data_IF_062349824841
#
_entry.id   IF_062349824841
#
_cell.length_a   1.000
_cell.length_b   1.000
_cell.length_c   1.000
_cell.angle_alpha   90.00
_cell.angle_beta   90.00
_cell.angle_gamma   90.00
#
_symmetry.space_group_name_H-M   'P 1'
#
loop_
_entity.id
_entity.type
_entity.pdbx_description
1 polymer ?
#
# COMPACT_ATOMS: atom_id res chain seq x y z
N UNK A 1 -13.47 -20.66 14.00
CA UNK A 1 -12.43 -20.69 14.94
C UNK A 1 -11.33 -19.22 14.71
N UNK A 2 -11.31 -18.96 15.39
CA UNK A 2 -10.34 -17.42 15.06
C UNK A 2 -9.01 -17.54 14.50
N UNK A 3 -8.55 -18.70 15.01
CA UNK A 3 -6.85 -19.07 13.96
C UNK A 3 -7.22 -19.05 12.37
N UNK A 4 -8.32 -19.77 11.88
CA UNK A 4 -8.70 -20.36 11.14
C UNK A 4 -9.10 -19.35 9.84
N UNK A 5 -10.10 -18.06 9.93
CA UNK A 5 -10.54 -16.93 9.94
C UNK A 5 -8.95 -16.17 9.39
N UNK A 6 -8.55 -15.57 10.56
CA UNK A 6 -6.98 -15.33 10.69
C UNK A 6 -6.41 -15.08 9.58
N UNK A 7 -5.98 -16.85 9.43
CA UNK A 7 -4.86 -17.19 8.22
C UNK A 7 -5.87 -16.90 6.93
N UNK A 8 -6.88 -16.59 6.88
CA UNK A 8 -7.63 -16.61 5.41
C UNK A 8 -7.61 -15.32 5.22
N UNK A 9 -7.34 -13.98 5.97
CA UNK A 9 -7.20 -13.21 5.85
C UNK A 9 -5.80 -12.74 5.10
N UNK A 10 -4.89 -13.03 5.81
CA UNK A 10 -3.28 -12.90 5.73
C UNK A 10 -3.30 -13.14 3.96
N UNK A 11 -2.53 -12.27 2.96
CA UNK A 11 -2.27 -12.31 1.98
C UNK A 11 -0.48 -12.22 1.77
N UNK A 12 -0.26 -12.82 0.52
CA UNK A 12 1.30 -12.96 0.22
C UNK A 12 1.45 -12.22 0.04
N UNK A 13 2.02 -10.94 0.16
CA UNK A 13 2.56 -9.86 0.06
C UNK A 13 4.46 -9.96 -0.66
N UNK A 14 4.59 -9.45 -1.83
CA UNK A 14 5.81 -9.70 -2.25
C UNK A 14 5.97 -8.54 -3.27
N UNK A 15 7.32 -8.02 -2.67
CA UNK A 15 7.67 -6.64 -3.22
C UNK A 15 8.48 -6.84 -4.73
N UNK A 16 8.23 -6.62 -5.50
CA UNK A 16 9.15 -6.70 -6.87
C UNK A 16 10.54 -5.94 -6.54
N UNK A 17 10.97 -7.14 -6.67
CA UNK A 17 12.77 -7.04 -6.66
C UNK A 17 13.78 -6.60 -7.52
N UNK A 18 13.23 -6.66 -9.06
CA UNK A 18 13.92 -5.92 -10.05
C UNK A 18 13.65 -4.47 -10.00
N UNK A 19 12.46 -4.25 -9.22
CA UNK A 19 11.86 -2.55 -9.15
C UNK A 19 13.46 -2.23 -8.52
N UNK A 20 13.04 -2.61 -7.14
CA UNK A 20 14.29 -1.86 -6.24
C UNK A 20 15.78 -2.30 -6.98
N UNK A 21 15.84 -3.36 -7.47
CA UNK A 21 17.19 -3.53 -8.31
C UNK A 21 17.54 -2.64 -9.06
N UNK A 22 16.61 -2.18 -9.87
CA UNK A 22 16.36 -0.97 -10.86
C UNK A 22 17.02 0.30 -10.29
N UNK A 23 16.21 1.01 -9.03
CA UNK A 23 16.44 2.12 -7.92
C UNK A 23 18.10 1.91 -8.05
N UNK A 24 18.86 1.08 -7.73
CA UNK A 24 19.93 0.47 -7.00
C UNK A 24 21.27 1.18 -7.99
N UNK A 25 20.43 0.05 -9.07
CA UNK A 25 21.41 0.70 -10.40
C UNK A 25 21.56 1.82 -10.98
N UNK A 26 20.17 2.78 -11.10
CA UNK A 26 19.87 4.14 -11.60
C UNK A 26 20.55 4.90 -10.56
N UNK A 27 20.23 5.08 -9.33
CA UNK A 27 20.46 5.49 -8.39
C UNK A 27 21.86 5.36 -7.01
N UNK A 28 22.12 4.74 -7.39
CA UNK A 28 23.17 4.25 -5.77
C UNK A 28 22.46 3.68 -5.02
N UNK A 29 23.35 3.13 -3.66
CA UNK A 29 22.55 2.80 -3.02
C UNK A 29 21.64 3.96 -1.83
N UNK A 30 22.23 5.05 -1.45
CA UNK A 30 21.81 6.05 -1.07
C UNK A 30 20.87 6.94 -1.60
N UNK A 31 20.75 7.11 -3.26
CA UNK A 31 19.31 7.18 -3.99
C UNK A 31 18.54 6.61 -3.98
N UNK A 32 18.64 5.05 -3.98
CA UNK A 32 17.47 4.43 -3.84
C UNK A 32 17.28 4.25 -2.85
N UNK A 33 17.77 4.63 -1.28
CA UNK A 33 16.91 4.43 -0.01
C UNK A 33 16.44 5.84 0.46
N UNK A 34 16.97 6.97 -0.31
CA UNK A 34 16.29 7.76 0.03
C UNK A 34 14.88 8.18 -0.60
N UNK A 35 14.76 7.37 -2.02
CA UNK A 35 13.54 7.06 -2.86
C UNK A 35 12.36 6.24 -2.50
N UNK A 36 13.31 5.24 -1.10
CA UNK A 36 12.17 4.08 -0.64
C UNK A 36 11.43 4.69 0.38
N UNK A 37 12.92 5.10 1.38
CA UNK A 37 12.42 6.03 2.31
C UNK A 37 11.05 6.89 3.02
N UNK A 38 11.35 7.73 1.42
CA UNK A 38 10.12 8.87 1.03
C UNK A 38 8.87 8.15 0.92
N UNK A 39 9.05 7.22 -0.38
CA UNK A 39 7.94 6.18 -0.58
C UNK A 39 7.25 5.81 0.84
N UNK A 40 7.95 5.53 1.36
CA UNK A 40 7.09 4.68 2.51
C UNK A 40 6.30 5.27 3.54
N UNK A 41 7.08 6.95 4.20
CA UNK A 41 6.58 7.91 4.59
C UNK A 41 5.39 8.82 4.09
N UNK A 42 5.16 8.58 2.55
CA UNK A 42 4.15 8.61 1.76
C UNK A 42 3.18 7.88 2.15
N UNK A 43 3.38 6.72 1.86
CA UNK A 43 2.33 5.12 1.70
C UNK A 43 1.84 5.53 3.70
N UNK A 44 2.54 5.26 4.30
CA UNK A 44 2.20 5.40 5.45
C UNK A 44 1.15 6.58 5.89
N UNK A 45 1.29 7.67 5.64
CA UNK A 45 0.60 8.78 5.61
C UNK A 45 -0.70 8.41 4.89
N UNK A 46 -0.43 8.50 3.73
CA UNK A 46 -1.85 8.11 2.99
C UNK A 46 -2.79 6.93 3.74
N UNK A 47 -2.27 5.93 4.12
CA UNK A 47 -3.27 4.51 4.59
C UNK A 47 -3.76 5.60 6.05
N UNK A 48 -3.05 6.15 6.99
CA UNK A 48 -3.58 6.85 8.18
C UNK A 48 -4.80 8.07 7.98
N UNK A 49 -4.54 8.45 6.48
CA UNK A 49 -5.49 9.47 6.35
C UNK A 49 -6.55 8.66 5.51
N UNK A 50 -6.81 7.37 4.97
CA UNK A 50 -7.71 6.47 3.98
C UNK A 50 -8.29 6.23 5.94
N UNK A 51 -8.07 6.10 6.55
CA UNK A 51 -8.10 5.06 7.95
C UNK A 51 -9.21 6.60 8.33
N UNK A 52 -8.90 7.68 9.01
CA UNK A 52 -9.50 8.55 9.05
C UNK A 52 -10.63 9.39 8.38
N UNK A 53 -10.34 9.55 7.28
CA UNK A 53 -11.26 9.56 6.33
C UNK A 53 -12.42 8.47 6.20
N UNK A 54 -12.07 7.25 6.59
CA UNK A 54 -13.24 6.34 5.73
C UNK A 54 -14.18 6.31 7.63
N UNK A 55 -13.44 6.47 8.41
CA UNK A 55 -14.41 7.07 9.74
C UNK A 55 -15.11 7.85 9.53
N UNK A 56 -14.85 9.02 9.41
CA UNK A 56 -15.91 10.38 9.13
C UNK A 56 -16.68 10.07 7.76
N UNK A 57 -17.06 9.44 7.29
CA UNK A 57 -17.73 9.16 5.71
C UNK A 57 -17.29 10.08 5.06
N UNK A 58 -15.61 10.36 4.65
CA UNK A 58 -15.60 11.18 3.47
C UNK A 58 -14.67 10.86 2.73
N UNK A 59 -15.99 9.76 2.03
CA UNK A 59 -15.69 8.78 1.08
C UNK A 59 -15.18 9.59 -0.18
N UNK A 60 -14.88 11.06 -0.38
CA UNK A 60 -14.36 11.60 -1.56
C UNK A 60 -13.12 11.69 -1.15
N UNK A 61 -12.24 11.85 0.04
CA UNK A 61 -11.17 12.01 0.41
C UNK A 61 -10.28 10.46 0.33
N UNK A 62 -11.22 9.22 0.65
CA UNK A 62 -10.91 7.92 0.51
C UNK A 62 -10.57 7.36 -1.13
N UNK A 63 -11.30 7.84 -1.64
CA UNK A 63 -11.18 7.55 -3.16
C UNK A 63 -9.67 8.50 -3.97
N UNK A 64 -9.63 9.48 -2.89
CA UNK A 64 -8.66 10.31 -4.03
C UNK A 64 -7.24 10.13 -3.26
N UNK A 65 -7.25 9.36 -2.19
CA UNK A 65 -6.14 9.62 -1.74
C UNK A 65 -5.99 8.01 -1.78
N UNK A 66 -6.87 6.98 -1.89
CA UNK A 66 -6.40 6.02 -2.45
C UNK A 66 -5.85 5.84 -3.87
N UNK A 67 -6.51 7.32 -4.98
CA UNK A 67 -6.05 6.98 -6.29
C UNK A 67 -4.79 7.40 -6.17
N UNK A 68 -4.38 8.47 -5.11
CA UNK A 68 -2.69 8.67 -5.14
C UNK A 68 -1.45 8.29 -4.64
N UNK A 69 -2.38 6.92 -4.27
CA UNK A 69 -1.31 5.63 -3.47
C UNK A 69 -0.89 4.69 -4.55
N UNK A 70 -1.82 4.69 -5.73
CA UNK A 70 -1.21 3.77 -6.56
C UNK A 70 0.19 3.82 -7.17
N UNK A 71 0.24 5.09 -7.70
CA UNK A 71 2.11 5.16 -8.67
C UNK A 71 3.11 5.00 -7.20
N UNK A 72 2.76 5.80 -6.38
CA UNK A 72 3.44 5.88 -5.02
C UNK A 72 4.16 3.96 -4.86
N UNK A 73 3.19 3.62 -4.57
CA UNK A 73 2.90 1.83 -4.54
C UNK A 73 4.35 1.50 -5.37
N UNK A 74 3.35 1.21 -7.06
CA UNK A 74 4.22 0.89 -7.90
C UNK A 74 5.87 1.48 -7.94
N UNK A 75 5.86 2.81 -7.37
CA UNK A 75 7.28 3.29 -7.60
C UNK A 75 8.20 2.59 -7.09
N UNK A 76 7.75 1.81 -5.77
CA UNK A 76 8.86 0.72 -4.86
C UNK A 76 8.71 -0.62 -5.37
N UNK A 77 7.73 -0.97 -6.46
CA UNK A 77 7.12 -2.68 -6.21
C UNK A 77 6.53 -3.07 -5.78
N UNK A 78 5.23 -2.14 -4.96
CA UNK A 78 4.22 -2.69 -3.99
C UNK A 78 3.23 -3.02 -4.73
N UNK A 79 3.22 -3.88 -6.09
CA UNK A 79 2.18 -4.22 -6.99
C UNK A 79 0.52 -4.48 -6.56
N UNK A 80 0.65 -5.69 -5.17
CA UNK A 80 -0.21 -5.90 -4.67
C UNK A 80 -1.47 -4.50 -4.43
N UNK A 81 -0.61 -3.98 -3.30
CA UNK A 81 -0.59 -2.72 -2.70
C UNK A 81 -1.65 -1.56 -3.27
N UNK A 82 -0.81 -1.70 -4.87
CA UNK A 82 -1.08 -0.27 -6.36
C UNK A 82 -2.99 -0.95 -6.53
N UNK A 83 -2.61 -2.20 -6.76
CA UNK A 83 -4.04 -3.28 -7.58
C UNK A 83 -4.72 -3.00 -6.21
N UNK A 84 -4.73 -2.64 -5.25
CA UNK A 84 -5.89 -3.16 -3.88
C UNK A 84 -6.25 -1.22 -3.87
N UNK A 85 -5.05 -0.07 -4.12
CA UNK A 85 -5.64 0.76 -3.68
C UNK A 85 -6.49 1.56 -5.49
N UNK A 86 -6.18 0.85 -6.18
CA UNK A 86 -7.23 1.00 -7.63
C UNK A 86 -8.76 0.57 -7.69
N UNK A 87 -9.06 -0.78 -7.05
CA UNK A 87 -10.20 -0.96 -6.25
C UNK A 87 -10.63 -0.37 -5.13
N UNK A 88 -10.00 0.25 -4.21
CA UNK A 88 -10.82 1.46 -2.98
C UNK A 88 -10.77 3.09 -3.94
N UNK A 89 -10.23 2.92 -4.82
CA UNK A 89 -10.18 4.30 -5.19
C UNK A 89 -11.98 4.28 -6.57
N UNK A 90 -11.81 3.29 -7.07
CA UNK A 90 -13.25 2.77 -8.02
C UNK A 90 -14.28 2.88 -7.39
N UNK A 91 -14.39 1.81 -5.71
CA UNK A 91 -15.38 1.94 -5.34
C UNK A 91 -15.84 2.68 -4.54
N UNK A 92 -15.10 4.36 -4.47
CA UNK A 92 -15.60 5.37 -3.62
C UNK A 92 -16.60 5.50 -3.99
N UNK A 93 -16.69 5.40 -5.71
CA UNK A 93 -17.60 6.14 -6.45
C UNK A 93 -18.94 5.57 -7.20
N UNK A 94 -18.43 4.58 -6.16
CA UNK A 94 -19.69 3.09 -6.76
C UNK A 94 -21.07 3.42 -6.11
N UNK A 95 -20.97 3.89 -4.65
CA UNK A 95 -21.71 4.22 -4.24
C UNK A 95 -22.15 2.43 -3.32
N UNK A 96 -21.69 1.74 -3.76
CA UNK A 96 -21.81 0.09 -3.24
C UNK A 96 -20.73 0.19 -1.34
N UNK A 97 -20.90 0.45 -0.40
CA UNK A 97 -20.73 0.64 0.70
C UNK A 97 -20.09 -0.45 1.62
N UNK A 98 -20.62 -1.66 1.18
CA UNK A 98 -20.07 -3.09 1.63
C UNK A 98 -19.05 -3.26 1.17
N UNK A 99 -19.20 -3.28 -0.58
CA UNK A 99 -17.73 -3.62 -1.47
C UNK A 99 -16.53 -2.60 -0.78
N UNK A 100 -17.01 -1.23 -0.60
CA UNK A 100 -16.16 -0.69 0.40
C UNK A 100 -15.51 -0.81 1.19
N UNK A 101 -16.41 -0.90 2.12
CA UNK A 101 -15.68 -1.41 3.63
C UNK A 101 -14.92 -2.68 3.54
N UNK A 102 -15.21 -3.73 2.69
CA UNK A 102 -14.39 -4.98 2.48
C UNK A 102 -12.73 -4.06 1.89
N UNK A 103 -12.72 -3.31 0.83
CA UNK A 103 -12.01 -3.07 -0.07
C UNK A 103 -10.94 -2.46 1.30
N UNK A 104 -11.57 -1.43 1.90
CA UNK A 104 -11.18 -0.31 2.36
C UNK A 104 -10.02 -1.40 3.57
N UNK A 105 -11.00 -2.27 4.37
CA UNK A 105 -10.13 -3.21 5.36
C UNK A 105 -9.09 -4.03 4.54
N UNK A 106 -9.08 -4.17 3.29
CA UNK A 106 -8.21 -4.88 2.82
C UNK A 106 -6.27 -4.20 2.27
N UNK A 107 -7.28 -3.30 1.82
CA UNK A 107 -6.09 -1.94 1.79
C UNK A 107 -5.01 -1.65 2.83
N UNK A 108 -5.89 -2.02 4.33
CA UNK A 108 -4.63 -1.68 5.36
C UNK A 108 -4.30 -2.71 6.06
N UNK A 109 -4.76 -4.08 5.34
CA UNK A 109 -3.79 -5.34 5.77
C UNK A 109 -2.86 -5.32 4.70
N UNK A 110 -3.11 -5.12 3.53
CA UNK A 110 -1.93 -5.45 2.41
C UNK A 110 -0.77 -4.18 2.56
N UNK A 111 -1.45 -2.58 2.99
CA UNK A 111 -0.53 -1.40 3.12
C UNK A 111 0.39 -2.05 4.35
N UNK A 112 -0.20 -2.50 5.56
CA UNK A 112 0.72 -2.61 7.06
C UNK A 112 1.96 -3.87 6.37
N UNK A 113 1.33 -5.01 5.55
CA UNK A 113 2.27 -6.47 5.41
C UNK A 113 3.56 -5.56 4.15
N UNK A 114 2.43 -4.90 3.46
CA UNK A 114 4.33 -3.91 2.04
C UNK A 114 5.01 -3.42 3.05
N UNK A 115 4.68 -2.43 3.90
CA UNK A 115 5.89 -1.94 4.63
C UNK A 115 6.68 -2.68 5.63
N UNK A 116 5.94 -3.87 5.86
CA UNK A 116 6.74 -4.41 6.94
C UNK A 116 7.83 -5.42 5.54
N UNK A 117 7.49 -6.17 4.12
CA UNK A 117 8.20 -6.21 3.76
C UNK A 117 9.10 -5.67 2.86
N UNK A 118 9.23 -4.29 2.79
CA UNK A 118 10.04 -3.41 2.30
C UNK A 118 11.02 -3.40 3.65
N UNK A 119 10.22 -2.93 4.63
CA UNK A 119 11.89 -2.99 5.98
C UNK A 119 12.43 -3.75 5.96
N UNK A 120 11.80 -5.26 5.67
CA UNK A 120 12.65 -6.62 5.74
C UNK A 120 13.37 -6.96 4.51
N UNK A 121 13.13 -6.10 3.22
CA UNK A 121 13.39 -6.46 1.94
C UNK A 121 15.06 -5.24 1.73
N UNK A 122 15.32 -4.24 3.06
CA UNK A 122 15.96 -3.02 2.94
C UNK A 122 17.67 -3.92 2.97
N UNK A 123 18.14 -4.98 2.43
CA UNK A 123 19.36 -5.79 3.15
C UNK A 123 20.56 -4.80 2.14
N UNK A 124 19.99 -4.13 0.71
CA UNK A 124 21.13 -3.25 0.35
C UNK A 124 21.29 -2.27 1.27
N UNK A 125 20.70 -1.45 2.33
CA UNK A 125 21.60 -0.70 3.36
C UNK A 125 22.66 -1.45 4.23
N UNK A 126 22.63 -2.11 4.03
CA UNK A 126 24.50 -3.09 5.29
C UNK A 126 25.33 -2.82 4.40
#
# INVERSE_FOLDING_TARGET
MAAVSNLNLAENVQIDADRLMLLLRELGAAGAERVVDRAVDEIAGRLLLIETSWASADFKTVGRTAQSLIAVADQIGMHLLAHVSCDVAGLAQSGDDAALAASVARLQRVGESSLLAVWNAQAFKV
#
